data_IF_755625028991
#
_entry.id   IF_755625028991
#
_cell.length_a   1.000
_cell.length_b   1.000
_cell.length_c   1.000
_cell.angle_alpha   90.00
_cell.angle_beta   90.00
_cell.angle_gamma   90.00
#
_symmetry.space_group_name_H-M   'P 1'
#
loop_
_entity.id
_entity.type
_entity.pdbx_description
1 polymer ?
#
# COMPACT_ATOMS: atom_id res chain seq x y z
N UNK A 1 -6.60 6.00 -19.18
CA UNK A 1 -5.20 5.10 -19.02
C UNK A 1 -5.09 4.53 -17.69
N UNK A 2 -4.95 2.90 -17.54
CA UNK A 2 -4.93 2.32 -16.61
C UNK A 2 -3.61 2.48 -15.57
N UNK A 3 -3.82 3.28 -14.46
CA UNK A 3 -2.27 3.01 -13.55
C UNK A 3 -2.40 1.62 -13.49
N UNK A 4 -1.28 1.14 -13.09
CA UNK A 4 -1.24 0.16 -12.24
C UNK A 4 -0.23 0.75 -11.28
N UNK A 5 -0.35 0.58 -10.34
CA UNK A 5 0.54 1.20 -8.91
C UNK A 5 0.45 0.30 -8.43
N UNK A 6 2.16 -0.39 -8.49
CA UNK A 6 2.63 -1.38 -6.72
C UNK A 6 3.00 -0.40 -5.97
N UNK A 7 2.29 0.00 -4.95
CA UNK A 7 2.61 0.52 -3.19
C UNK A 7 3.10 -0.51 -2.64
N UNK A 8 4.68 -0.61 -2.20
CA UNK A 8 5.32 -1.08 -1.17
C UNK A 8 5.66 -0.52 -0.15
N UNK A 9 4.30 -0.81 0.82
CA UNK A 9 4.92 -0.07 2.25
C UNK A 9 5.37 -1.14 3.12
N UNK A 10 6.97 -0.34 3.39
CA UNK A 10 7.81 -1.02 4.64
C UNK A 10 7.28 -0.76 6.10
N UNK A 11 6.47 -1.59 6.59
CA UNK A 11 6.19 -1.60 7.47
C UNK A 11 6.81 -2.12 8.62
N UNK A 12 7.45 -0.80 9.10
CA UNK A 12 8.22 -0.83 10.19
C UNK A 12 7.72 -1.83 11.54
N UNK A 13 6.03 -2.23 12.25
CA UNK A 13 6.34 -2.94 13.45
C UNK A 13 4.99 -3.72 13.45
N UNK A 14 4.09 -3.97 12.41
CA UNK A 14 3.07 -3.97 12.44
C UNK A 14 2.12 -5.43 11.51
N UNK A 15 2.56 -6.63 11.81
CA UNK A 15 2.59 -7.31 10.88
C UNK A 15 0.92 -8.55 11.16
N UNK A 16 0.40 -8.23 12.35
CA UNK A 16 -0.76 -8.61 12.38
C UNK A 16 -1.53 -7.77 13.79
N UNK A 17 -1.19 -6.70 14.17
CA UNK A 17 -2.12 -5.98 15.12
C UNK A 17 -1.05 -4.78 15.12
N UNK A 18 -1.89 -3.94 15.59
CA UNK A 18 -1.36 -2.48 16.35
C UNK A 18 -1.54 -1.62 15.14
N UNK A 19 -0.28 -0.52 15.63
CA UNK A 19 -0.30 0.60 14.26
C UNK A 19 0.56 0.18 13.62
N UNK A 20 1.18 0.05 12.48
CA UNK A 20 1.90 0.40 11.16
C UNK A 20 1.87 1.71 10.51
N UNK A 21 2.84 2.14 9.98
CA UNK A 21 3.52 2.91 9.50
C UNK A 21 3.97 2.77 8.40
N UNK A 22 3.89 3.65 7.27
CA UNK A 22 4.55 3.02 6.15
C UNK A 22 4.99 4.13 5.06
N UNK A 23 5.51 3.94 4.09
CA UNK A 23 6.21 5.23 2.94
C UNK A 23 5.39 4.55 1.74
N UNK A 24 5.14 5.31 0.82
CA UNK A 24 4.32 4.92 -0.78
C UNK A 24 5.51 5.00 -1.33
N UNK A 25 6.18 4.55 -2.21
CA UNK A 25 7.13 4.81 -3.29
C UNK A 25 6.21 4.79 -4.83
N UNK A 26 6.28 5.77 -5.48
CA UNK A 26 6.40 5.51 -7.24
C UNK A 26 5.57 6.93 -6.93
N UNK A 27 4.09 6.83 -8.17
CA UNK A 27 3.89 8.31 -8.74
C UNK A 27 2.02 8.06 -8.30
N UNK A 28 1.68 8.85 -7.04
CA UNK A 28 1.93 9.34 -6.01
C UNK A 28 3.34 8.58 -5.10
N UNK A 29 4.07 9.28 -4.63
CA UNK A 29 5.22 9.46 -3.73
C UNK A 29 4.18 10.04 -2.18
N UNK A 30 3.84 8.90 -1.13
CA UNK A 30 3.42 9.71 0.29
C UNK A 30 4.19 8.87 1.57
N UNK A 31 2.92 9.08 2.04
CA UNK A 31 3.20 7.99 3.62
C UNK A 31 1.54 7.74 3.94
N UNK A 32 1.72 6.29 4.71
CA UNK A 32 0.49 5.62 5.20
C UNK A 32 0.60 4.80 6.39
N UNK A 33 -1.09 4.96 7.10
CA UNK A 33 -0.61 4.29 8.58
C UNK A 33 -2.20 3.36 8.27
N UNK A 34 -1.43 2.41 9.14
CA UNK A 34 -2.47 0.93 9.19
C UNK A 34 -2.91 0.74 10.38
N UNK A 35 -3.96 0.87 10.87
CA UNK A 35 -4.45 0.19 11.94
C UNK A 35 -5.35 -0.94 11.73
N UNK A 36 -4.61 -1.74 12.93
CA UNK A 36 -5.23 -3.36 12.85
C UNK A 36 -6.93 -2.89 13.70
N UNK A 37 -8.07 -3.54 13.44
CA UNK A 37 -9.06 -3.46 13.82
C UNK A 37 -9.57 -5.14 14.06
N UNK A 38 -8.58 -6.05 13.77
CA UNK A 38 -8.91 -7.82 14.30
C UNK A 38 -7.64 -8.01 13.64
N UNK A 39 -7.50 -9.66 13.56
CA UNK A 39 -6.41 -10.60 13.15
C UNK A 39 -6.38 -10.45 11.66
N UNK A 40 -7.49 -10.08 11.15
CA UNK A 40 -7.53 -9.94 9.44
C UNK A 40 -8.43 -8.67 8.90
N UNK A 41 -8.05 -7.33 9.60
CA UNK A 41 -9.36 -6.63 9.40
C UNK A 41 -8.18 -5.21 10.05
N UNK A 42 -8.31 -4.89 8.72
CA UNK A 42 -7.22 -3.11 9.73
C UNK A 42 -8.18 -1.73 8.40
N UNK A 43 -8.03 -0.89 9.21
CA UNK A 43 -8.43 0.44 8.26
C UNK A 43 -6.40 0.94 7.92
N UNK A 44 -6.94 1.55 6.80
CA UNK A 44 -5.57 2.29 5.85
C UNK A 44 -6.13 3.43 5.48
N UNK A 45 -4.99 4.64 5.99
CA UNK A 45 -4.78 5.75 5.49
C UNK A 45 -3.52 6.31 4.93
N UNK A 46 -3.75 6.89 4.07
CA UNK A 46 -2.61 7.96 3.35
C UNK A 46 -2.05 9.03 2.99
N UNK A 47 -1.59 9.80 2.73
CA UNK A 47 -1.37 10.96 1.94
C UNK A 47 0.02 11.02 1.10
N UNK A 48 -0.21 11.37 -0.04
CA UNK A 48 0.57 11.36 -1.28
C UNK A 48 0.68 12.47 -2.44
N UNK A 49 1.21 12.45 -2.76
CA UNK A 49 1.58 13.93 -3.73
C UNK A 49 2.60 13.20 -5.03
N UNK A 50 1.60 13.99 -6.15
CA UNK A 50 2.27 13.92 -7.30
C UNK A 50 3.14 14.73 -7.89
N UNK A 51 4.18 14.62 -8.65
CA UNK A 51 4.91 15.77 -9.21
C UNK A 51 4.78 15.99 -10.07
N UNK A 52 3.88 15.11 -10.90
CA UNK A 52 3.48 15.36 -12.76
C UNK A 52 3.37 17.16 -12.74
N UNK A 53 3.43 17.28 -14.07
CA UNK A 53 2.75 19.18 -14.29
C UNK A 53 2.24 19.47 -14.24
N UNK A 54 0.86 19.19 -13.07
CA UNK A 54 -0.19 19.90 -12.67
C UNK A 54 0.21 19.64 -11.44
N UNK A 55 0.49 18.91 -10.37
CA UNK A 55 0.56 18.59 -9.24
C UNK A 55 -0.73 18.05 -8.89
N UNK A 56 -0.37 17.09 -7.82
CA UNK A 56 -2.21 16.47 -6.77
C UNK A 56 -1.34 16.15 -5.27
N UNK A 57 -2.41 16.59 -4.21
CA UNK A 57 -2.60 15.95 -3.53
C UNK A 57 -3.44 14.70 -3.27
N UNK A 58 -3.26 13.62 -2.72
CA UNK A 58 -4.00 12.48 -2.90
C UNK A 58 -4.04 12.45 -1.19
N UNK A 59 -5.66 11.62 -1.19
CA UNK A 59 -5.77 10.99 0.39
C UNK A 59 -7.01 10.13 -0.10
N UNK A 60 -6.55 8.93 1.33
CA UNK A 60 -7.10 7.82 0.52
C UNK A 60 -7.17 7.25 2.30
N UNK A 61 -8.58 6.99 2.65
CA UNK A 61 -9.19 6.14 3.74
C UNK A 61 -9.77 4.49 3.00
N UNK A 62 -9.19 3.43 3.71
CA UNK A 62 -9.50 2.27 3.06
C UNK A 62 -10.20 1.34 4.51
N UNK A 63 -11.08 0.31 4.32
CA UNK A 63 -11.27 -0.91 5.15
C UNK A 63 -10.50 -1.96 4.24
N UNK A 64 -9.49 -2.77 5.05
CA UNK A 64 -8.91 -3.64 4.34
C UNK A 64 -9.06 -5.10 4.83
N UNK A 65 -9.01 -6.08 4.58
CA UNK A 65 -9.10 -7.52 4.44
C UNK A 65 -8.18 -7.86 4.02
N UNK A 66 -7.25 -8.74 5.26
CA UNK A 66 -6.08 -9.96 4.90
C UNK A 66 -6.75 -11.09 4.60
N UNK A 67 -5.69 -12.21 3.78
CA UNK A 67 -5.66 -13.24 3.62
C UNK A 67 -4.23 -13.61 3.29
N UNK A 68 -4.21 -14.56 4.65
CA UNK A 68 -2.46 -15.18 4.89
C UNK A 68 -2.86 -16.48 3.89
N UNK A 69 -3.17 -17.24 3.52
CA UNK A 69 -3.58 -18.26 3.26
C UNK A 69 -3.69 -18.41 1.40
N UNK A 70 -4.05 -17.14 0.39
CA UNK A 70 -3.62 -17.29 -0.76
C UNK A 70 -2.93 -17.24 -1.80
N UNK A 71 -1.36 -17.05 -0.71
CA UNK A 71 0.16 -17.00 -1.61
C UNK A 71 0.69 -17.12 -0.25
N UNK A 72 1.09 -18.81 -0.83
CA UNK A 72 2.50 -19.30 0.35
C UNK A 72 3.43 -19.27 -0.42
N UNK A 73 4.80 -19.08 -0.42
CA UNK A 73 5.52 -19.45 -1.73
C UNK A 73 6.85 -20.39 -0.39
N UNK A 74 6.61 -21.43 -1.33
CA UNK A 74 7.46 -22.75 -0.74
C UNK A 74 9.15 -22.16 -0.58
N UNK A 75 9.62 -22.26 0.55
CA UNK A 75 10.66 -21.39 1.04
C UNK A 75 10.81 -20.09 1.48
N UNK A 76 10.12 -19.31 1.25
CA UNK A 76 10.03 -17.77 1.15
C UNK A 76 9.10 -17.41 2.63
N UNK A 77 8.20 -18.05 3.03
CA UNK A 77 7.46 -17.70 3.58
C UNK A 77 5.86 -17.36 3.33
N UNK A 78 5.10 -16.71 4.22
CA UNK A 78 3.74 -16.63 3.91
C UNK A 78 4.13 -14.84 3.65
N UNK A 79 3.00 -15.03 2.03
CA UNK A 79 2.87 -13.14 1.33
C UNK A 79 1.45 -12.96 1.19
N UNK A 80 1.02 -12.26 2.89
CA UNK A 80 -0.39 -12.06 2.85
C UNK A 80 -0.91 -11.51 1.43
N UNK A 81 -2.05 -11.50 1.11
CA UNK A 81 -2.64 -10.90 0.29
C UNK A 81 -3.47 -9.91 0.67
N UNK A 82 -3.99 -8.65 0.43
CA UNK A 82 -4.96 -7.62 1.46
C UNK A 82 -5.81 -6.98 -0.30
N UNK A 83 -7.39 -7.29 0.24
CA UNK A 83 -8.03 -6.58 -0.67
C UNK A 83 -9.22 -5.26 0.17
N UNK A 84 -9.81 -4.73 -0.60
CA UNK A 84 -10.97 -3.73 0.68
C UNK A 84 -11.28 -2.74 -0.06
N UNK A 85 -12.45 -1.70 0.54
CA UNK A 85 -12.95 -0.82 0.10
C UNK A 85 -12.64 0.45 0.16
N UNK A 86 -12.58 1.50 -0.10
CA UNK A 86 -12.81 3.03 0.58
C UNK A 86 -12.76 3.77 -0.39
N UNK A 87 -12.33 5.17 -0.17
CA UNK A 87 -12.92 6.56 -0.95
C UNK A 87 -11.48 7.40 -0.71
N UNK A 88 -11.42 7.63 -2.02
CA UNK A 88 -10.28 8.94 -2.30
C UNK A 88 -10.44 9.95 -2.61
N UNK A 89 -10.02 11.29 -1.97
CA UNK A 89 -10.03 12.45 -2.70
C UNK A 89 -8.73 12.60 -3.12
N UNK A 90 -8.85 13.42 -4.24
CA UNK A 90 -7.82 14.19 -4.85
C UNK A 90 -7.86 15.58 -5.23
N UNK A 91 -7.17 16.35 -4.66
CA UNK A 91 -6.81 18.10 -4.88
C UNK A 91 -6.13 18.15 -6.06
N UNK A 92 -6.53 18.82 -7.28
CA UNK A 92 -5.53 19.19 -7.72
C UNK A 92 -5.49 20.89 -7.68
N UNK A 93 -4.80 21.74 -8.28
CA UNK A 93 -4.79 23.52 -8.36
C UNK A 93 -6.42 23.42 -8.79
N UNK A 94 -6.89 23.17 -9.86
CA UNK A 94 -8.37 23.72 -10.03
C UNK A 94 -9.40 22.67 -10.26
N UNK A 95 -9.33 21.37 -9.50
CA UNK A 95 -10.08 20.15 -9.45
C UNK A 95 -9.98 19.20 -8.64
N UNK A 96 -11.09 19.51 -7.55
CA UNK A 96 -11.29 17.99 -6.97
C UNK A 96 -12.02 17.36 -7.07
N UNK A 97 -11.68 16.07 -6.87
CA UNK A 97 -12.56 14.59 -7.00
C UNK A 97 -12.44 13.93 -5.92
N UNK A 98 -14.06 13.38 -5.87
CA UNK A 98 -14.03 12.67 -4.57
C UNK A 98 -14.02 10.92 -5.71
N UNK A 99 -13.91 9.58 -5.07
CA UNK A 99 -14.17 8.98 -5.62
C UNK A 99 -14.09 7.45 -4.61
N UNK A 100 -14.66 6.15 -4.83
CA UNK A 100 -14.69 5.22 -4.26
C UNK A 100 -13.19 4.50 -4.96
N UNK A 101 -12.70 3.43 -3.99
CA UNK A 101 -11.82 2.50 -4.36
C UNK A 101 -12.19 1.31 -3.86
N UNK A 102 -11.32 0.38 -4.59
CA UNK A 102 -11.14 -1.36 -4.13
C UNK A 102 -9.68 -1.67 -4.27
N UNK A 103 -8.90 -1.40 -3.27
CA UNK A 103 -7.48 -1.86 -3.02
C UNK A 103 -7.05 -3.20 -3.00
N UNK A 104 -6.60 -3.69 -3.96
CA UNK A 104 -5.79 -4.51 -3.87
C UNK A 104 -4.15 -4.55 -3.43
N UNK A 105 -3.70 -5.73 -2.75
CA UNK A 105 -2.37 -5.53 -2.96
C UNK A 105 -1.86 -7.22 -1.97
N UNK A 106 -0.69 -7.23 -2.01
CA UNK A 106 0.68 -7.97 -1.08
C UNK A 106 1.09 -7.47 -0.45
N UNK A 107 1.42 -7.96 1.05
CA UNK A 107 2.21 -7.34 2.08
C UNK A 107 3.32 -8.85 2.19
N UNK A 108 4.62 -8.11 2.16
CA UNK A 108 5.69 -8.50 2.07
C UNK A 108 5.95 -8.95 3.71
N UNK A 109 5.84 -10.07 4.55
CA UNK A 109 6.43 -9.91 6.14
C UNK A 109 7.98 -10.41 5.79
N UNK A 110 8.43 -9.32 6.19
CA UNK A 110 10.01 -9.61 6.39
C UNK A 110 10.05 -10.62 7.61
N UNK A 111 9.95 -12.10 7.80
CA UNK A 111 10.49 -12.79 8.63
C UNK A 111 11.84 -13.02 9.05
N UNK A 112 12.31 -12.17 9.98
CA UNK A 112 13.39 -12.17 10.50
C UNK A 112 15.03 -11.47 9.80
N UNK A 113 14.70 -10.39 9.26
CA UNK A 113 16.04 -9.93 8.36
C UNK A 113 15.85 -8.44 8.26
N UNK A 114 16.93 -7.43 8.80
CA UNK A 114 17.40 -6.67 8.61
C UNK A 114 17.37 -5.62 6.34
N UNK A 115 16.67 -5.61 6.33
CA UNK A 115 16.83 -5.16 4.38
C UNK A 115 17.52 -6.32 3.49
N UNK A 116 17.08 -6.75 2.56
CA UNK A 116 17.27 -6.94 1.40
C UNK A 116 16.74 -6.44 0.29
N UNK A 117 17.47 -5.83 -0.79
CA UNK A 117 17.32 -5.55 -2.11
C UNK A 117 17.85 -6.21 -3.15
N UNK A 118 16.86 -6.83 -4.27
CA UNK A 118 17.65 -6.78 -5.41
C UNK A 118 16.84 -5.96 -7.01
N UNK A 119 18.08 -5.49 -7.18
CA UNK A 119 17.54 -5.17 -9.14
C UNK A 119 18.03 -5.68 -9.92
N UNK A 120 17.00 -6.21 -11.30
CA UNK A 120 17.70 -6.95 -12.25
C UNK A 120 17.17 -5.80 -13.50
N UNK A 121 18.34 -5.55 -13.87
CA UNK A 121 18.48 -4.92 -15.91
C UNK A 121 18.25 -6.23 -16.78
N UNK A 122 16.86 -5.57 -17.83
CA UNK A 122 17.27 -6.24 -18.80
C UNK A 122 17.34 -5.29 -19.93
N UNK A 123 19.11 -5.40 -20.44
CA UNK A 123 19.44 -4.79 -22.00
C UNK A 123 18.40 -5.52 -22.81
N UNK A 124 18.51 -4.57 -24.09
CA UNK A 124 18.59 -4.94 -25.25
C UNK A 124 18.97 -4.00 -25.94
#
# INVERSE_FOLDING_TARGET
>A
MFFVVFLFPVILHSQDRGLGLGIILGEPTGISVKSWTGSTTAFQGAVAWSFSSSGALHIYADYIFHDFHILEIEGAGKLPVYYGIGAKVKFKTEDTRLGVRVPLGINYLLQNSRVDFFSKSYRY
#
